data_IF_512391826701
#
_entry.id   IF_512391826701
#
_cell.length_a   1.000
_cell.length_b   1.000
_cell.length_c   1.000
_cell.angle_alpha   90.00
_cell.angle_beta   90.00
_cell.angle_gamma   90.00
#
_symmetry.space_group_name_H-M   'P 1'
#
loop_
_entity.id
_entity.type
_entity.pdbx_description
1 polymer ?
#
# COMPACT_ATOMS: atom_id res chain seq x y z
N UNK A 1 -13.74 10.12 9.63
CA UNK A 1 -12.51 9.75 9.50
C UNK A 1 -12.21 8.58 9.52
N UNK A 2 -12.07 7.30 8.69
CA UNK A 2 -11.26 5.98 9.50
C UNK A 2 -9.57 6.30 9.62
N UNK A 3 -9.64 6.10 11.11
CA UNK A 3 -7.81 6.33 11.66
C UNK A 3 -7.39 4.95 10.53
N UNK A 4 -6.16 5.33 10.27
CA UNK A 4 -5.40 4.60 9.87
C UNK A 4 -5.12 3.35 10.58
N UNK A 5 -4.35 2.10 10.78
CA UNK A 5 -4.23 1.39 11.49
C UNK A 5 -2.85 1.43 11.86
N UNK A 6 -1.59 1.38 12.63
CA UNK A 6 -0.53 1.10 12.45
C UNK A 6 0.38 0.40 11.56
N UNK A 7 -0.48 -0.58 11.25
CA UNK A 7 0.19 -1.72 9.89
C UNK A 7 -0.20 -0.95 8.67
N UNK A 8 -1.30 -0.32 8.65
CA UNK A 8 -1.40 0.77 7.32
C UNK A 8 -0.53 2.01 7.63
N UNK A 9 -0.24 2.36 8.44
CA UNK A 9 0.66 3.53 8.41
C UNK A 9 1.96 3.30 7.92
N UNK A 10 2.65 2.21 8.42
CA UNK A 10 3.92 1.55 8.61
C UNK A 10 3.75 0.85 6.35
N UNK A 11 2.75 0.25 6.70
CA UNK A 11 2.24 0.19 5.01
C UNK A 11 2.86 1.42 3.61
N UNK A 12 2.12 2.51 3.96
CA UNK A 12 2.05 3.77 3.46
C UNK A 12 3.09 4.32 3.57
N UNK A 13 3.45 4.64 5.04
CA UNK A 13 5.08 5.37 4.95
C UNK A 13 6.07 4.96 4.61
N UNK A 14 6.17 3.34 4.43
CA UNK A 14 7.03 2.82 3.41
C UNK A 14 7.38 2.75 2.19
N UNK A 15 5.74 2.97 1.04
CA UNK A 15 5.60 3.37 0.17
C UNK A 15 5.99 4.80 0.10
N UNK A 16 5.99 5.79 1.08
CA UNK A 16 5.75 7.11 -0.09
C UNK A 16 7.45 7.29 0.43
N UNK A 17 8.16 6.32 0.91
CA UNK A 17 9.96 6.77 1.51
C UNK A 17 9.95 6.82 -0.30
N UNK A 18 9.67 5.98 -0.87
CA UNK A 18 10.16 4.92 -2.32
C UNK A 18 9.89 6.17 -3.47
N UNK A 19 10.94 5.99 -4.21
CA UNK A 19 10.96 7.16 -5.88
C UNK A 19 9.75 6.16 -6.75
N UNK A 20 9.29 5.01 -6.85
CA UNK A 20 9.01 3.95 -7.29
C UNK A 20 7.63 3.66 -6.72
N UNK A 21 7.41 4.73 -6.04
CA UNK A 21 6.23 4.37 -4.66
C UNK A 21 5.26 3.39 -4.32
N UNK A 22 6.48 1.83 -5.04
CA UNK A 22 6.02 0.75 -4.49
C UNK A 22 5.20 0.49 -3.26
N UNK A 23 4.43 -0.45 -3.13
CA UNK A 23 4.45 -1.25 -1.82
C UNK A 23 5.19 -2.40 -1.43
N UNK A 24 5.78 -2.23 -0.06
CA UNK A 24 6.33 -3.73 0.37
C UNK A 24 5.14 -4.20 1.41
N UNK A 25 4.93 -5.31 1.70
CA UNK A 25 3.70 -5.52 2.65
C UNK A 25 4.93 -6.01 3.60
N UNK A 26 4.38 -5.59 4.89
CA UNK A 26 5.32 -6.55 6.15
C UNK A 26 5.18 -7.85 6.56
N UNK A 27 6.32 -8.22 6.25
CA UNK A 27 6.53 -9.96 6.66
C UNK A 27 5.32 -10.23 8.25
N UNK A 28 5.28 -9.38 8.82
CA UNK A 28 4.30 -9.94 10.29
C UNK A 28 2.50 -10.32 9.23
N UNK A 29 2.41 -9.36 8.38
CA UNK A 29 0.94 -9.75 7.50
C UNK A 29 1.24 -10.60 6.61
N UNK A 30 0.44 -12.13 6.46
CA UNK A 30 0.62 -12.72 5.24
C UNK A 30 -0.71 -13.30 4.47
N UNK A 31 -0.84 -13.71 3.40
CA UNK A 31 -2.01 -14.65 3.16
C UNK A 31 -3.16 -13.71 3.43
N UNK A 32 -4.14 -14.47 3.36
CA UNK A 32 -5.61 -13.37 3.35
C UNK A 32 -5.45 -12.30 4.42
N UNK A 33 -4.62 -12.09 5.39
CA UNK A 33 -4.72 -11.06 6.20
C UNK A 33 -4.35 -9.61 5.30
N UNK A 34 -2.92 -10.03 4.53
CA UNK A 34 -2.50 -8.87 3.80
C UNK A 34 -3.46 -8.53 2.79
N UNK A 35 -3.87 -9.36 1.94
CA UNK A 35 -5.29 -9.51 0.95
C UNK A 35 -6.60 -8.19 1.76
N UNK A 36 -7.10 -8.50 2.78
CA UNK A 36 -7.71 -7.73 3.64
C UNK A 36 -7.42 -6.22 3.59
N UNK A 37 -6.00 -6.47 3.82
CA UNK A 37 -5.49 -5.00 3.99
C UNK A 37 -5.66 -4.16 3.38
N UNK A 38 -4.86 -4.91 1.96
CA UNK A 38 -4.46 -4.23 0.81
C UNK A 38 -5.89 -3.98 0.24
N UNK A 39 -6.77 -4.44 0.31
CA UNK A 39 -8.31 -4.29 -0.10
C UNK A 39 -9.01 -3.34 0.16
N UNK A 40 -8.87 -3.26 1.53
CA UNK A 40 -9.52 -1.98 2.61
C UNK A 40 -8.73 -0.56 1.72
N UNK A 41 -7.61 -0.44 1.89
CA UNK A 41 -6.71 0.64 1.18
C UNK A 41 -7.15 0.75 -0.37
N UNK A 42 -7.52 0.02 -0.97
CA UNK A 42 -7.63 0.27 -2.66
C UNK A 42 -9.51 0.64 -2.57
N UNK A 43 -9.84 -0.01 -1.53
CA UNK A 43 -11.42 0.82 -1.17
C UNK A 43 -11.39 2.45 -0.97
N UNK A 44 -10.68 2.59 -0.24
CA UNK A 44 -10.25 3.99 0.19
C UNK A 44 -9.23 4.64 -0.95
N UNK A 45 -8.77 4.41 -2.00
CA UNK A 45 -8.23 5.06 -2.75
C UNK A 45 -6.82 5.34 -2.51
N UNK A 46 -6.13 4.82 -1.31
CA UNK A 46 -4.80 5.34 -0.81
C UNK A 46 -3.60 4.14 -1.82
N UNK A 47 -4.35 3.31 -2.34
CA UNK A 47 -3.47 2.27 -2.88
C UNK A 47 -4.01 1.43 -4.31
N UNK A 48 -3.17 1.74 -5.80
CA UNK A 48 -3.72 1.22 -6.67
C UNK A 48 -2.58 -0.35 -7.39
N UNK A 49 -3.26 -0.79 -7.74
CA UNK A 49 -2.84 -2.12 -8.49
C UNK A 49 -2.27 -1.91 -9.97
N UNK A 50 -1.08 -2.03 -10.05
CA UNK A 50 -0.33 -1.53 -11.29
C UNK A 50 0.53 -3.20 -11.82
N UNK A 51 0.79 -3.18 -12.92
CA UNK A 51 1.33 -4.18 -13.48
C UNK A 51 3.26 -4.54 -12.87
N UNK A 52 3.27 -4.92 -12.06
CA UNK A 52 4.76 -4.81 -11.85
C UNK A 52 5.78 -5.13 -12.73
N UNK A 53 6.35 -3.42 -13.17
CA UNK A 53 7.82 -3.37 -13.78
C UNK A 53 9.06 -2.92 -13.17
N UNK A 54 10.02 -2.75 -13.61
CA UNK A 54 11.08 -2.43 -12.85
C UNK A 54 11.18 -2.90 -11.51
N UNK A 55 11.35 -1.89 -10.56
CA UNK A 55 11.90 -2.44 -8.94
C UNK A 55 10.58 -2.15 -8.47
N UNK A 56 9.66 -2.18 -8.44
CA UNK A 56 8.68 -2.50 -8.05
C UNK A 56 8.24 -3.68 -7.33
N UNK A 57 7.40 -3.79 -6.45
CA UNK A 57 7.71 -5.60 -5.28
C UNK A 57 6.80 -6.05 -5.92
N UNK A 58 6.87 -7.20 -6.35
CA UNK A 58 5.49 -7.96 -6.40
C UNK A 58 4.69 -8.51 -5.47
N UNK A 59 3.20 -8.22 -5.71
CA UNK A 59 2.49 -8.43 -4.38
C UNK A 59 1.69 -9.63 -4.79
N UNK A 60 1.51 -10.09 -6.24
CA UNK A 60 0.38 -10.72 -6.36
C UNK A 60 1.11 -11.37 -8.21
N UNK A 61 1.11 -12.74 -8.37
CA UNK A 61 0.31 -12.77 -9.82
C UNK A 61 -1.02 -13.23 -10.34
N UNK A 62 -1.20 -12.66 -11.10
CA UNK A 62 -2.46 -12.97 -11.98
C UNK A 62 -2.39 -13.77 -13.26
N UNK A 63 -3.04 -14.67 -13.54
CA UNK A 63 -2.62 -15.29 -14.66
C UNK A 63 -2.88 -15.21 -16.05
N UNK A 64 -3.59 -13.65 -15.83
CA UNK A 64 -4.23 -12.92 -16.88
C UNK A 64 -3.35 -11.72 -17.40
N UNK A 65 -3.09 -11.06 -16.50
CA UNK A 65 -2.17 -9.82 -16.25
C UNK A 65 -0.44 -9.87 -16.05
N UNK A 66 -0.22 -11.20 -15.47
CA UNK A 66 1.23 -10.98 -15.14
C UNK A 66 1.16 -10.86 -13.62
N UNK A 67 2.48 -10.27 -13.77
CA UNK A 67 3.08 -9.84 -12.13
C UNK A 67 2.22 -8.79 -11.86
N UNK A 68 1.85 -8.61 -10.67
CA UNK A 68 1.08 -7.32 -10.07
C UNK A 68 1.91 -6.83 -9.25
N UNK A 69 1.80 -5.36 -9.11
CA UNK A 69 2.45 -4.96 -8.00
C UNK A 69 1.41 -3.37 -6.87
N UNK A 70 1.42 -3.55 -6.34
CA UNK A 70 0.87 -2.30 -5.40
C UNK A 70 1.29 -0.76 -5.19
N UNK A 71 0.96 0.49 -5.29
CA UNK A 71 1.57 1.76 -5.33
C UNK A 71 0.60 2.47 -4.31
N UNK A 72 1.64 3.43 -3.81
CA UNK A 72 0.78 4.16 -2.98
C UNK A 72 -0.12 5.64 -4.13
N UNK A 73 -1.06 5.70 -3.88
CA UNK A 73 -1.83 6.67 -4.53
C UNK A 73 -1.19 8.24 -4.51
N UNK A 74 -2.04 9.69 -4.52
CA UNK A 74 -1.66 10.80 -4.07
C UNK A 74 -2.40 10.66 -2.83
N UNK A 75 -3.84 9.96 -2.79
CA UNK A 75 -4.72 10.23 -1.38
C UNK A 75 -4.01 9.50 -0.48
N UNK A 76 -3.47 8.28 -0.77
CA UNK A 76 -2.90 7.53 0.23
C UNK A 76 -1.59 8.48 0.86
N UNK A 77 -0.61 9.84 0.05
CA UNK A 77 0.38 9.99 0.45
C UNK A 77 -0.36 10.91 1.32
N UNK A 78 -1.39 11.47 1.17
CA UNK A 78 -2.03 12.81 1.78
C UNK A 78 -2.62 12.06 3.25
N UNK A 79 -2.93 11.35 3.50
CA UNK A 79 -3.66 10.56 4.25
C UNK A 79 -2.58 10.04 5.22
N UNK A 80 -1.39 10.15 4.92
CA UNK A 80 -0.17 9.92 5.42
C UNK A 80 0.20 11.28 6.43
N UNK A 81 0.16 12.00 5.52
CA UNK A 81 0.60 14.01 6.16
C UNK A 81 -0.13 14.17 7.16
N UNK A 82 -1.41 13.66 6.75
CA UNK A 82 -2.81 14.41 8.06
C UNK A 82 -2.23 13.74 9.35
N UNK A 83 -1.99 11.99 9.25
CA UNK A 83 -1.76 10.77 10.30
C UNK A 83 -0.43 11.28 11.39
N UNK A 84 0.30 12.12 10.29
CA UNK A 84 1.53 12.45 11.24
C UNK A 84 1.59 13.71 11.70
N UNK A 85 0.78 14.47 11.42
CA UNK A 85 0.59 15.98 11.81
C UNK A 85 -0.41 15.94 13.07
N UNK A 86 -1.00 14.72 12.96
CA UNK A 86 -1.87 14.49 14.23
C UNK A 86 -1.40 13.66 15.74
N UNK A 87 0.01 13.08 15.67
CA UNK A 87 0.78 11.94 16.30
C UNK A 87 1.42 13.23 17.13
N UNK A 88 0.64 13.33 19.11
CA UNK A 88 1.35 14.26 19.48
C UNK A 88 2.89 14.16 19.76
#
# INVERSE_FOLDING_TARGET
MARLTDTQLVILSAASQRDDRGVELPASIKGDAARKVVAKLMRADLLEEVRAGGALPIWRRDDDRGAMALRITKTGLEAIAVEAATAP
#
